data_IF_873741640393
#
_entry.id   IF_873741640393
#
_cell.length_a   1.000
_cell.length_b   1.000
_cell.length_c   1.000
_cell.angle_alpha   90.00
_cell.angle_beta   90.00
_cell.angle_gamma   90.00
#
_symmetry.space_group_name_H-M   'P 1'
#
loop_
_entity.id
_entity.type
_entity.pdbx_description
1 polymer ?
#
# COMPACT_ATOMS: atom_id res chain seq x y z
N UNK A 1 -46.59 -33.03 6.21
CA UNK A 1 -47.22 -32.83 7.92
C UNK A 1 -46.66 -31.35 8.34
N UNK A 2 -47.97 -30.43 8.28
CA UNK A 2 -47.70 -28.91 8.72
C UNK A 2 -47.84 -28.56 9.95
N UNK A 3 -47.01 -27.76 9.99
CA UNK A 3 -47.13 -27.24 11.48
C UNK A 3 -47.24 -25.59 11.44
N UNK A 4 -48.10 -24.72 11.28
CA UNK A 4 -48.37 -23.18 11.57
C UNK A 4 -48.55 -23.21 12.80
N UNK A 5 -47.59 -22.02 13.28
CA UNK A 5 -47.95 -21.61 14.26
C UNK A 5 -48.52 -20.06 14.26
N UNK A 6 -50.05 -19.73 14.96
CA UNK A 6 -50.78 -18.29 15.22
C UNK A 6 -50.27 -17.85 16.24
N UNK A 7 -49.74 -16.46 16.11
CA UNK A 7 -49.63 -15.30 16.79
C UNK A 7 -50.58 -14.62 16.90
N UNK A 8 -51.62 -14.77 18.28
CA UNK A 8 -53.09 -13.85 18.07
C UNK A 8 -52.16 -12.26 18.89
N UNK A 9 -52.86 -11.32 18.26
CA UNK A 9 -52.72 -9.72 19.25
C UNK A 9 -53.16 -9.60 20.04
N UNK A 10 -52.83 -9.19 21.35
CA UNK A 10 -53.13 -8.44 22.65
C UNK A 10 -52.97 -7.15 22.47
N UNK A 11 -54.45 -6.35 22.52
CA UNK A 11 -54.76 -4.96 22.66
C UNK A 11 -54.41 -4.04 24.03
N UNK A 12 -54.02 -3.05 23.82
CA UNK A 12 -54.04 -1.89 25.04
C UNK A 12 -54.95 -1.43 25.92
N UNK A 13 -55.49 -1.84 27.05
CA UNK A 13 -56.28 -1.08 28.10
C UNK A 13 -55.54 -0.49 29.10
N UNK A 14 -56.25 0.90 29.32
CA UNK A 14 -56.26 1.62 30.76
C UNK A 14 -55.75 2.75 30.81
N UNK A 15 -56.19 4.00 30.52
CA UNK A 15 -55.68 5.44 31.18
C UNK A 15 -55.75 5.77 32.16
N UNK A 16 -54.73 6.36 32.61
CA UNK A 16 -54.61 7.16 34.13
C UNK A 16 -54.19 8.50 34.07
N UNK A 17 -54.71 9.24 34.68
CA UNK A 17 -54.84 10.46 35.02
C UNK A 17 -53.18 11.88 35.06
N UNK A 18 -53.85 13.08 34.15
CA UNK A 18 -52.76 13.74 34.41
C UNK A 18 -52.42 14.48 36.13
N UNK A 19 -51.52 14.39 36.39
CA UNK A 19 -50.53 15.36 37.41
C UNK A 19 -49.73 16.35 36.76
N UNK A 20 -50.10 17.50 36.78
CA UNK A 20 -48.50 18.79 36.52
C UNK A 20 -48.16 19.07 37.77
N UNK A 21 -46.87 18.69 37.32
CA UNK A 21 -45.70 19.32 38.45
C UNK A 21 -45.13 20.34 37.48
N UNK A 22 -44.60 21.11 38.51
CA UNK A 22 -43.98 22.63 37.94
C UNK A 22 -42.88 22.26 37.87
N UNK A 23 -42.85 23.72 36.69
CA UNK A 23 -41.79 24.00 35.41
C UNK A 23 -40.23 24.07 36.67
N UNK A 24 -39.24 23.49 36.51
CA UNK A 24 -38.12 23.87 36.87
C UNK A 24 -37.10 23.93 36.09
N UNK A 25 -36.38 25.59 35.82
CA UNK A 25 -36.18 26.22 34.86
C UNK A 25 -34.48 25.19 35.39
N UNK A 26 -34.13 24.71 34.13
CA UNK A 26 -32.87 23.75 34.27
C UNK A 26 -32.63 24.28 32.94
N UNK A 27 -31.88 25.44 33.12
CA UNK A 27 -30.53 26.01 32.18
C UNK A 27 -29.64 26.05 32.92
N UNK A 28 -28.60 25.92 31.41
CA UNK A 28 -27.17 26.21 31.08
C UNK A 28 -26.34 25.52 31.52
N UNK A 29 -26.59 24.20 32.52
CA UNK A 29 -25.25 23.22 32.86
C UNK A 29 -25.23 22.10 31.93
N UNK A 30 -26.20 21.58 31.11
CA UNK A 30 -26.41 20.88 29.78
C UNK A 30 -25.62 21.12 28.72
N UNK A 31 -25.46 22.06 28.38
CA UNK A 31 -24.61 22.69 27.13
C UNK A 31 -23.23 22.63 27.44
N UNK A 32 -22.73 22.76 28.56
CA UNK A 32 -20.96 22.62 28.39
C UNK A 32 -20.62 20.79 29.21
N UNK A 33 -21.70 20.10 29.23
CA UNK A 33 -21.18 18.87 29.65
C UNK A 33 -21.32 18.08 28.00
N UNK A 34 -22.31 18.62 27.06
CA UNK A 34 -22.44 18.29 26.11
C UNK A 34 -20.85 18.85 24.90
N UNK A 35 -20.61 19.87 25.38
CA UNK A 35 -19.49 20.62 24.46
C UNK A 35 -17.94 19.84 25.14
N UNK A 36 -18.07 19.47 26.26
CA UNK A 36 -16.86 18.55 26.81
C UNK A 36 -17.06 17.46 26.36
N UNK A 37 -18.08 16.65 26.25
CA UNK A 37 -18.48 14.74 25.86
C UNK A 37 -17.69 15.07 23.97
N UNK A 38 -18.19 16.16 23.66
CA UNK A 38 -18.19 16.18 22.02
C UNK A 38 -16.34 16.27 22.01
N UNK A 39 -15.99 17.21 22.83
CA UNK A 39 -14.05 17.18 22.76
C UNK A 39 -13.41 16.49 22.98
N UNK A 40 -14.25 15.58 24.04
CA UNK A 40 -12.94 14.63 24.68
C UNK A 40 -13.22 13.35 23.34
N UNK A 41 -14.43 13.31 22.91
CA UNK A 41 -14.50 12.53 21.24
C UNK A 41 -13.42 12.55 20.50
N UNK A 42 -13.67 13.44 19.74
CA UNK A 42 -13.06 14.26 19.13
C UNK A 42 -11.50 14.24 19.13
N UNK A 43 -11.19 14.35 20.53
CA UNK A 43 -9.50 14.36 21.10
C UNK A 43 -8.95 12.88 21.14
N UNK A 44 -9.84 12.05 21.35
CA UNK A 44 -9.89 10.59 21.95
C UNK A 44 -9.97 9.65 20.47
N UNK A 45 -10.70 10.04 19.62
CA UNK A 45 -10.09 9.95 17.72
C UNK A 45 -9.30 10.31 17.29
N UNK A 46 -8.66 11.58 17.64
CA UNK A 46 -7.79 12.40 17.01
C UNK A 46 -6.15 11.42 17.60
N UNK A 47 -6.25 11.07 18.76
CA UNK A 47 -5.34 9.88 19.52
C UNK A 47 -4.89 8.60 19.23
N UNK A 48 -6.48 8.17 18.73
CA UNK A 48 -6.73 6.92 18.09
C UNK A 48 -6.06 6.69 16.17
N UNK A 49 -6.32 8.16 15.82
CA UNK A 49 -6.20 8.03 14.04
C UNK A 49 -4.62 8.12 14.47
N UNK A 50 -3.93 8.89 15.32
CA UNK A 50 -2.38 9.49 16.04
C UNK A 50 -2.09 8.01 15.68
N UNK A 51 -2.28 7.58 16.75
CA UNK A 51 -1.70 6.15 17.00
C UNK A 51 -1.91 4.72 16.40
N UNK A 52 -2.99 5.01 15.84
CA UNK A 52 -3.10 3.55 14.30
C UNK A 52 -2.02 4.59 13.31
N UNK A 53 -1.62 5.65 12.88
CA UNK A 53 -0.46 5.90 12.24
C UNK A 53 0.76 5.76 12.96
N UNK A 54 1.09 5.98 14.01
CA UNK A 54 2.46 5.42 14.38
C UNK A 54 2.60 4.18 14.62
N UNK A 55 1.89 2.91 14.82
CA UNK A 55 1.46 2.13 14.66
C UNK A 55 1.76 1.67 13.25
N UNK A 56 1.15 2.13 12.29
CA UNK A 56 1.01 1.89 10.70
C UNK A 56 2.85 2.10 9.81
N UNK A 57 3.14 2.86 10.36
CA UNK A 57 4.84 3.15 10.15
C UNK A 57 5.30 1.88 10.69
N UNK A 58 5.30 1.33 11.61
CA UNK A 58 6.22 0.72 12.49
C UNK A 58 5.99 -1.12 11.67
N UNK A 59 4.42 -0.79 11.15
CA UNK A 59 3.82 -2.10 10.99
C UNK A 59 3.96 -2.22 9.06
N UNK A 60 4.30 -1.58 8.51
CA UNK A 60 4.84 -1.32 7.18
C UNK A 60 6.07 -1.24 7.03
N UNK A 61 7.06 -0.96 8.35
CA UNK A 61 8.40 -1.05 7.92
C UNK A 61 8.83 -2.37 8.52
N UNK A 62 8.11 -3.13 9.13
CA UNK A 62 8.12 -4.53 9.67
C UNK A 62 8.10 -5.71 8.72
N UNK A 63 6.83 -5.39 8.11
CA UNK A 63 6.49 -5.96 7.09
C UNK A 63 7.25 -6.52 5.60
N UNK A 64 8.50 -5.37 5.07
CA UNK A 64 8.96 -5.92 4.17
C UNK A 64 10.41 -6.14 4.66
N UNK A 65 10.51 -6.96 5.99
CA UNK A 65 11.79 -7.63 6.68
C UNK A 65 11.68 -8.77 6.75
N UNK A 66 10.41 -9.71 5.95
CA UNK A 66 10.32 -11.39 6.24
C UNK A 66 10.58 -11.72 4.79
N UNK A 67 11.81 -12.56 4.84
CA UNK A 67 12.56 -13.29 3.77
C UNK A 67 11.22 -14.53 3.12
N UNK A 68 11.32 -14.72 1.86
CA UNK A 68 11.00 -16.14 1.38
C UNK A 68 11.93 -16.69 1.13
N UNK A 69 12.75 -16.39 1.22
CA UNK A 69 14.72 -16.89 1.14
C UNK A 69 15.01 -17.02 2.09
N UNK A 70 14.61 -17.78 2.87
CA UNK A 70 15.59 -18.15 4.68
C UNK A 70 16.11 -17.28 5.63
N UNK A 71 15.72 -16.67 6.41
CA UNK A 71 16.09 -16.18 7.80
C UNK A 71 17.38 -15.67 7.34
N UNK A 72 17.93 -14.98 6.82
CA UNK A 72 18.86 -13.57 6.97
C UNK A 72 17.89 -12.57 7.53
N UNK A 73 18.49 -12.18 9.05
CA UNK A 73 18.36 -10.92 9.47
C UNK A 73 18.04 -9.66 8.40
N UNK A 74 17.21 -9.39 8.12
CA UNK A 74 17.37 -8.13 6.61
C UNK A 74 16.85 -6.76 7.56
N UNK A 75 17.64 -6.01 7.11
CA UNK A 75 16.97 -4.39 7.27
C UNK A 75 16.12 -4.25 6.22
N UNK A 76 14.94 -4.04 6.21
CA UNK A 76 14.19 -3.61 5.42
C UNK A 76 13.46 -2.28 5.32
N UNK A 77 14.26 -1.23 4.36
CA UNK A 77 13.89 -0.06 4.23
C UNK A 77 12.67 0.76 3.67
N UNK A 78 11.91 1.80 3.73
CA UNK A 78 11.37 2.01 3.18
C UNK A 78 10.82 3.47 2.81
N UNK A 79 10.96 3.89 1.37
CA UNK A 79 10.60 5.94 1.36
C UNK A 79 9.18 5.84 0.52
N UNK A 80 8.71 6.69 0.79
CA UNK A 80 6.97 6.55 0.12
C UNK A 80 5.85 7.17 0.63
N UNK A 81 4.50 7.08 -0.08
CA UNK A 81 3.42 7.67 0.58
C UNK A 81 2.64 6.90 0.52
N UNK A 82 1.45 6.62 1.83
CA UNK A 82 0.45 5.59 1.69
C UNK A 82 -0.89 5.92 2.11
N UNK A 83 -1.88 5.63 1.45
CA UNK A 83 -3.06 5.79 1.56
C UNK A 83 -3.59 4.73 2.32
N UNK A 84 -4.34 5.12 3.22
CA UNK A 84 -4.93 4.16 4.44
C UNK A 84 -6.45 4.72 4.48
N UNK A 85 -6.99 4.38 3.45
CA UNK A 85 -8.69 3.96 2.97
C UNK A 85 -8.78 3.41 1.60
N UNK A 86 -10.20 2.85 1.96
CA UNK A 86 -10.24 1.57 0.77
C UNK A 86 -10.37 2.29 -0.35
N UNK A 87 -9.97 1.91 -1.31
CA UNK A 87 -10.00 1.59 -3.22
C UNK A 87 -9.88 0.75 -3.50
N UNK A 88 -11.00 0.48 -4.42
CA UNK A 88 -11.00 -0.60 -5.22
C UNK A 88 -9.91 -0.39 -6.57
N UNK A 89 -8.94 0.56 -7.07
CA UNK A 89 -8.44 0.39 -7.98
C UNK A 89 -7.01 1.36 -7.75
N UNK A 90 -5.89 1.28 -7.78
CA UNK A 90 -5.22 1.94 -8.17
C UNK A 90 -4.11 1.97 -9.37
N UNK A 91 -3.89 3.33 -10.13
CA UNK A 91 -2.75 3.27 -10.93
C UNK A 91 -1.52 4.27 -10.89
N UNK A 92 -0.47 3.74 -11.03
CA UNK A 92 0.65 4.44 -10.92
C UNK A 92 1.97 4.69 -11.85
N UNK A 93 2.53 5.47 -12.79
CA UNK A 93 3.85 5.73 -13.58
C UNK A 93 4.58 5.47 -11.84
N UNK A 94 5.86 4.32 -12.55
CA UNK A 94 7.50 4.11 -11.82
C UNK A 94 8.14 4.11 -12.83
N UNK A 95 8.74 5.09 -11.97
CA UNK A 95 10.34 5.06 -12.77
C UNK A 95 11.48 4.22 -12.86
N UNK A 96 11.57 3.52 -13.89
CA UNK A 96 12.95 2.75 -14.16
C UNK A 96 14.03 3.20 -13.72
N UNK A 97 14.89 2.95 -12.23
CA UNK A 97 16.02 3.04 -12.12
C UNK A 97 15.96 1.77 -11.29
N UNK A 98 17.81 1.24 -11.38
CA UNK A 98 18.45 0.33 -11.04
C UNK A 98 19.89 0.79 -10.38
N UNK A 99 20.17 0.51 -9.53
CA UNK A 99 21.04 0.38 -9.00
C UNK A 99 22.55 -1.00 -9.52
N UNK A 100 23.81 -0.26 -9.96
CA UNK A 100 24.64 -1.14 -10.39
C UNK A 100 25.73 -1.51 -9.27
N UNK A 101 26.02 -2.80 -9.00
CA UNK A 101 26.86 -3.27 -8.09
C UNK A 101 26.63 -3.33 -6.86
N UNK A 102 25.08 -4.09 -6.97
CA UNK A 102 24.76 -4.36 -5.32
C UNK A 102 25.37 -5.58 -5.15
N UNK A 103 25.36 -6.15 -3.84
CA UNK A 103 25.99 -7.31 -3.48
C UNK A 103 24.79 -8.27 -3.42
N UNK A 104 25.30 -9.59 -3.06
CA UNK A 104 24.41 -10.44 -3.75
C UNK A 104 23.13 -10.63 -2.84
N UNK A 105 23.53 -10.41 -1.44
CA UNK A 105 22.53 -10.12 -0.32
C UNK A 105 21.78 -8.75 0.01
N UNK A 106 21.64 -7.97 -1.24
CA UNK A 106 20.97 -6.96 -1.10
C UNK A 106 20.19 -6.73 -2.15
N UNK A 107 18.57 -6.35 -1.71
CA UNK A 107 17.98 -5.72 -2.73
C UNK A 107 17.52 -4.60 -2.72
N UNK A 108 16.61 -3.77 -3.94
CA UNK A 108 16.45 -2.64 -4.05
C UNK A 108 15.61 -2.41 -5.51
N UNK A 109 14.37 -1.73 -4.80
CA UNK A 109 13.33 -1.58 -5.76
C UNK A 109 12.01 -0.45 -5.44
N UNK A 110 11.30 -0.55 -6.23
CA UNK A 110 10.09 0.17 -6.06
C UNK A 110 8.49 -0.33 -6.35
N UNK A 111 7.74 -0.45 -5.76
CA UNK A 111 6.59 -1.01 -5.73
C UNK A 111 5.10 -0.09 -5.68
N UNK A 112 4.12 -0.67 -6.34
CA UNK A 112 2.96 -0.38 -5.72
C UNK A 112 2.44 -1.75 -5.03
N UNK A 113 1.66 -1.44 -3.71
CA UNK A 113 1.16 -2.46 -2.70
C UNK A 113 -0.14 -1.88 -2.18
N UNK A 114 -0.94 -3.46 -2.45
CA UNK A 114 -2.04 -3.01 -1.52
C UNK A 114 -2.13 -4.05 -0.87
N UNK A 115 -2.94 -3.81 0.71
CA UNK A 115 -2.80 -4.48 1.84
C UNK A 115 -4.08 -4.35 2.96
N UNK A 116 -4.17 -4.98 3.94
CA UNK A 116 -4.60 -4.78 4.91
C UNK A 116 -4.14 -4.17 6.15
N UNK A 117 -5.01 -3.62 6.76
CA UNK A 117 -4.65 -2.68 8.05
C UNK A 117 -4.88 -3.97 9.31
N UNK A 118 -4.26 -4.54 10.26
CA UNK A 118 -4.91 -5.19 11.02
C UNK A 118 -3.13 -4.92 12.16
N UNK A 119 -4.10 -4.77 13.09
CA UNK A 119 -3.28 -4.77 14.42
C UNK A 119 -2.72 -5.85 15.08
N UNK A 120 -3.29 -6.50 14.67
CA UNK A 120 -2.51 -7.89 15.05
C UNK A 120 -2.10 -8.40 13.37
N UNK A 121 -0.63 -8.32 13.79
CA UNK A 121 0.59 -8.41 12.54
C UNK A 121 0.38 -9.59 12.22
N UNK A 122 0.18 -10.57 12.46
CA UNK A 122 -0.37 -12.28 12.66
C UNK A 122 -1.31 -12.76 10.80
N UNK A 123 -2.03 -11.55 11.04
CA UNK A 123 -2.77 -11.68 9.75
C UNK A 123 -2.66 -10.84 8.58
N UNK A 124 -1.68 -10.15 8.39
CA UNK A 124 -1.19 -9.28 7.32
C UNK A 124 -1.15 -9.58 6.09
N UNK A 125 -2.36 -9.28 4.90
CA UNK A 125 -2.52 -9.74 3.63
C UNK A 125 -1.78 -8.42 2.56
N UNK A 126 -1.10 -9.13 1.58
CA UNK A 126 -0.26 -7.95 0.67
C UNK A 126 -0.15 -8.44 -0.17
N UNK A 127 -0.69 -7.94 -1.61
CA UNK A 127 -0.14 -8.09 -2.76
C UNK A 127 0.82 -7.04 -3.05
N UNK A 128 1.43 -7.23 -4.08
CA UNK A 128 3.42 -6.16 -4.14
C UNK A 128 3.31 -6.55 -6.04
N UNK A 129 3.44 -5.24 -6.37
CA UNK A 129 4.12 -5.66 -7.81
C UNK A 129 5.02 -4.34 -8.57
N UNK A 130 6.01 -4.37 -9.30
CA UNK A 130 6.54 -3.24 -8.73
C UNK A 130 7.91 -4.18 -9.67
N UNK A 131 9.22 -3.12 -9.41
CA UNK A 131 10.69 -3.58 -10.31
C UNK A 131 11.34 -3.66 -9.01
N UNK A 132 12.56 -4.21 -9.24
CA UNK A 132 13.84 -4.17 -8.32
C UNK A 132 14.89 -5.61 -8.56
N UNK A 133 16.10 -4.38 -8.20
CA UNK A 133 17.04 -5.29 -8.21
C UNK A 133 17.65 -6.54 -7.05
N UNK A 134 17.58 -7.70 -7.23
CA UNK A 134 17.91 -8.94 -6.77
C UNK A 134 18.75 -9.84 -6.91
N UNK A 135 19.63 -9.29 -6.64
CA UNK A 135 21.02 -10.33 -7.41
C UNK A 135 20.86 -12.19 -6.64
N UNK A 136 20.28 -12.41 -5.80
CA UNK A 136 20.48 -13.35 -4.97
C UNK A 136 19.23 -14.15 -5.54
N UNK A 137 18.16 -13.70 -6.73
CA UNK A 137 16.81 -14.29 -7.08
C UNK A 137 17.57 -14.93 -8.58
N UNK A 138 18.33 -13.61 -9.04
CA UNK A 138 17.98 -13.45 -10.80
C UNK A 138 19.94 -14.12 -11.29
N UNK A 139 20.59 -14.30 -10.06
CA UNK A 139 21.94 -14.44 -10.17
C UNK A 139 22.88 -13.45 -11.85
N UNK A 140 22.00 -11.86 -11.27
CA UNK A 140 22.55 -10.84 -12.08
C UNK A 140 22.18 -9.23 -11.19
N UNK A 141 22.65 -8.47 -11.59
CA UNK A 141 22.00 -7.24 -11.43
C UNK A 141 21.62 -6.28 -12.44
N UNK A 142 20.35 -7.34 -12.93
CA UNK A 142 19.52 -6.51 -13.63
C UNK A 142 18.38 -5.81 -13.27
N UNK A 143 17.66 -5.13 -13.69
CA UNK A 143 16.38 -4.92 -13.18
C UNK A 143 15.09 -5.58 -13.68
N UNK A 144 14.54 -6.33 -12.42
CA UNK A 144 13.45 -7.35 -13.12
C UNK A 144 12.16 -6.69 -12.66
N UNK A 145 10.93 -6.93 -13.00
CA UNK A 145 9.25 -7.10 -12.76
C UNK A 145 9.51 -8.36 -12.06
N UNK A 146 8.83 -7.90 -10.71
CA UNK A 146 8.37 -8.89 -9.45
C UNK A 146 6.68 -8.78 -9.45
N UNK A 147 6.42 -9.67 -8.75
CA UNK A 147 5.10 -9.77 -7.73
C UNK A 147 5.78 -10.04 -6.45
N UNK A 148 4.70 -10.23 -5.55
CA UNK A 148 4.69 -10.63 -4.19
C UNK A 148 3.50 -10.52 -3.65
N UNK A 149 3.16 -11.49 -2.90
CA UNK A 149 2.18 -11.45 -1.95
C UNK A 149 2.49 -12.25 -0.22
N UNK A 150 1.54 -12.28 0.31
CA UNK A 150 1.06 -13.17 1.65
C UNK A 150 -0.06 -12.88 2.08
N UNK A 151 -0.30 -13.79 2.60
CA UNK A 151 -1.82 -13.37 3.62
C UNK A 151 -1.60 -13.79 5.47
N UNK A 152 -0.41 -13.48 5.91
CA UNK A 152 -0.03 -14.17 7.15
C UNK A 152 1.15 -13.51 7.50
N UNK A 153 1.49 -12.44 6.84
CA UNK A 153 2.93 -11.65 6.76
C UNK A 153 4.14 -12.44 6.80
N UNK A 154 4.11 -13.58 5.79
CA UNK A 154 5.19 -14.15 5.07
C UNK A 154 5.63 -15.42 6.04
N UNK A 155 4.46 -15.57 7.31
CA UNK A 155 4.79 -16.68 8.24
C UNK A 155 5.08 -17.75 7.96
N UNK A 156 4.05 -18.33 6.82
CA UNK A 156 4.25 -19.85 6.33
C UNK A 156 3.27 -19.49 5.05
N UNK A 157 3.02 -18.33 4.26
CA UNK A 157 2.64 -17.96 3.31
C UNK A 157 3.54 -16.83 2.67
N UNK A 158 3.67 -16.81 1.14
CA UNK A 158 3.89 -15.94 0.73
C UNK A 158 5.31 -16.27 -0.22
N UNK A 159 4.87 -15.33 -1.64
CA UNK A 159 5.87 -15.80 -2.95
C UNK A 159 6.62 -14.47 -3.74
N UNK A 160 7.82 -14.80 -4.64
CA UNK A 160 8.17 -13.89 -5.68
C UNK A 160 7.31 -14.68 -6.69
N UNK A 161 7.33 -14.27 -7.49
CA UNK A 161 6.79 -13.95 -9.28
C UNK A 161 6.31 -15.23 -8.93
N UNK A 162 6.63 -16.33 -9.71
CA UNK A 162 5.65 -17.41 -10.02
C UNK A 162 6.39 -18.81 -9.64
N UNK A 163 7.37 -18.44 -8.07
CA UNK A 163 7.96 -19.43 -7.89
C UNK A 163 6.90 -20.40 -6.88
N UNK A 164 6.32 -19.84 -6.60
CA UNK A 164 4.80 -21.05 -6.01
C UNK A 164 3.40 -20.52 -6.48
N UNK A 165 2.38 -21.42 -6.51
CA UNK A 165 1.15 -20.85 -6.85
C UNK A 165 0.48 -19.86 -6.25
N UNK A 166 -0.13 -18.94 -7.33
CA UNK A 166 -0.51 -17.86 -6.35
C UNK A 166 -1.15 -17.07 -7.87
N UNK A 167 -0.05 -16.40 -8.50
CA UNK A 167 -0.33 -15.41 -9.45
C UNK A 167 -0.66 -15.91 -10.57
N UNK A 168 -1.80 -15.60 -11.72
CA UNK A 168 -1.95 -16.21 -12.57
C UNK A 168 -1.49 -15.38 -14.03
N UNK A 169 -0.73 -15.57 -14.96
CA UNK A 169 -0.22 -14.84 -15.52
C UNK A 169 -1.12 -15.23 -16.47
N UNK A 170 -1.67 -14.20 -18.04
CA UNK A 170 -2.52 -15.10 -19.07
C UNK A 170 -0.93 -15.53 -20.12
N UNK A 171 -1.12 -16.36 -21.01
CA UNK A 171 -0.58 -16.78 -22.18
C UNK A 171 -0.21 -15.70 -22.99
N UNK A 172 1.32 -15.36 -23.39
CA UNK A 172 1.27 -14.05 -23.91
C UNK A 172 1.46 -12.57 -23.44
N UNK A 173 1.39 -12.64 -22.07
CA UNK A 173 1.40 -11.41 -21.33
C UNK A 173 2.45 -10.47 -22.12
N UNK A 174 2.43 -9.34 -21.62
CA UNK A 174 3.41 -7.79 -22.26
C UNK A 174 4.65 -8.17 -21.36
N UNK A 175 4.30 -8.40 -20.24
CA UNK A 175 5.53 -8.75 -19.08
C UNK A 175 5.26 -9.74 -18.34
N UNK A 176 5.91 -10.40 -17.53
CA UNK A 176 6.04 -11.07 -16.86
C UNK A 176 6.94 -11.89 -15.71
N UNK A 177 6.45 -12.24 -14.75
CA UNK A 177 6.98 -11.93 -13.52
C UNK A 177 8.37 -12.68 -13.21
N UNK A 178 9.32 -11.59 -12.72
CA UNK A 178 11.03 -12.07 -12.90
C UNK A 178 11.40 -11.72 -14.29
N UNK A 179 11.19 -11.34 -15.47
CA UNK A 179 11.48 -11.01 -16.92
C UNK A 179 12.47 -9.09 -16.13
N UNK A 180 13.57 -9.55 -16.98
CA UNK A 180 14.38 -8.45 -17.02
C UNK A 180 13.38 -7.38 -17.82
N UNK A 181 13.74 -6.18 -16.98
CA UNK A 181 12.94 -5.01 -17.60
C UNK A 181 14.48 -4.03 -18.07
N UNK A 182 14.41 -3.88 -19.05
CA UNK A 182 15.98 -3.13 -19.96
C UNK A 182 15.47 -1.99 -21.10
N UNK A 183 16.54 -0.69 -21.05
CA UNK A 183 17.52 -0.59 -20.28
C UNK A 183 16.58 0.65 -19.11
N UNK A 184 16.96 0.64 -17.60
CA UNK A 184 16.85 1.52 -16.63
C UNK A 184 17.12 2.74 -16.70
N UNK A 185 16.61 4.08 -16.64
CA UNK A 185 16.74 5.61 -16.59
C UNK A 185 18.00 5.92 -16.42
N UNK A 186 19.08 6.84 -17.24
CA UNK A 186 20.25 7.54 -16.74
C UNK A 186 20.21 8.54 -16.34
N UNK A 187 20.73 8.93 -15.30
CA UNK A 187 21.04 9.88 -14.42
C UNK A 187 21.09 11.26 -15.92
N UNK A 188 20.34 12.38 -15.88
CA UNK A 188 20.25 13.84 -16.29
C UNK A 188 19.91 13.66 -17.62
N UNK A 189 19.75 12.06 -18.22
CA UNK A 189 19.60 11.79 -19.55
C UNK A 189 18.19 11.13 -19.69
N UNK A 190 18.11 9.92 -19.75
CA UNK A 190 16.95 9.16 -20.69
C UNK A 190 16.21 8.98 -18.87
N UNK A 191 14.69 9.56 -19.26
CA UNK A 191 13.50 8.85 -18.21
C UNK A 191 12.67 7.99 -18.46
N UNK A 192 13.25 6.68 -18.08
CA UNK A 192 12.19 5.98 -18.42
C UNK A 192 11.20 4.83 -17.31
N UNK A 193 9.86 4.58 -17.49
CA UNK A 193 9.15 4.22 -16.89
C UNK A 193 8.34 3.24 -17.28
N UNK A 194 7.53 2.70 -16.43
CA UNK A 194 6.48 1.89 -17.02
C UNK A 194 5.10 2.04 -15.65
N UNK A 195 3.80 2.18 -16.53
CA UNK A 195 2.68 2.30 -15.73
C UNK A 195 1.85 1.29 -15.60
N UNK A 196 1.32 0.93 -14.34
CA UNK A 196 1.16 -0.04 -13.69
C UNK A 196 -0.45 -0.09 -13.49
N UNK A 197 -1.29 -0.72 -13.13
CA UNK A 197 -2.54 -0.57 -12.25
C UNK A 197 -2.74 -2.29 -11.96
N UNK A 198 -3.43 -1.96 -10.54
CA UNK A 198 -4.10 -2.90 -9.51
C UNK A 198 -5.55 -2.54 -10.03
N UNK A 199 -6.47 -3.02 -9.96
CA UNK A 199 -7.87 -3.41 -10.10
C UNK A 199 -8.96 -4.66 -9.38
N UNK A 200 -9.80 -4.32 -8.70
CA UNK A 200 -10.83 -5.00 -8.25
C UNK A 200 -11.69 -5.86 -9.91
N UNK A 201 -11.68 -6.62 -10.02
CA UNK A 201 -12.61 -7.59 -10.99
C UNK A 201 -13.96 -7.41 -10.13
N UNK A 202 -15.07 -6.78 -10.75
CA UNK A 202 -15.94 -6.71 -10.01
C UNK A 202 -17.29 -8.19 -10.10
N UNK A 203 -16.66 -9.25 -11.02
CA UNK A 203 -16.94 -10.32 -11.36
C UNK A 203 -16.44 -11.29 -10.48
N UNK A 204 -15.33 -11.42 -10.31
CA UNK A 204 -14.59 -12.94 -9.51
C UNK A 204 -13.68 -12.02 -8.25
N UNK A 205 -14.20 -11.14 -8.02
CA UNK A 205 -13.17 -10.36 -7.01
C UNK A 205 -11.74 -10.45 -6.68
N UNK A 206 -11.15 -10.94 -7.61
CA UNK A 206 -9.66 -11.14 -7.70
C UNK A 206 -9.28 -9.78 -7.99
N UNK A 207 -7.67 -9.60 -7.79
CA UNK A 207 -7.22 -8.53 -8.22
C UNK A 207 -6.34 -8.93 -9.45
N UNK A 208 -6.85 -7.53 -10.42
CA UNK A 208 -6.42 -7.78 -11.66
C UNK A 208 -5.19 -6.50 -11.83
N UNK A 209 -4.25 -6.75 -12.64
CA UNK A 209 -2.72 -6.33 -12.95
C UNK A 209 -2.73 -6.28 -14.56
N UNK A 210 -2.45 -4.69 -14.84
CA UNK A 210 -2.49 -4.42 -15.83
C UNK A 210 -0.79 -3.14 -16.31
N UNK A 211 -0.64 -3.55 -17.33
CA UNK A 211 0.36 -2.56 -17.56
C UNK A 211 -0.19 -1.68 -19.08
N UNK A 212 0.06 -0.30 -18.46
CA UNK A 212 -1.06 0.75 -19.30
C UNK A 212 0.04 1.94 -19.87
N UNK A 213 1.35 1.82 -19.77
CA UNK A 213 2.20 2.47 -20.99
C UNK A 213 2.05 2.40 -22.25
N UNK A 214 1.81 1.26 -22.36
CA UNK A 214 1.46 0.53 -24.10
C UNK A 214 0.00 1.47 -24.60
N UNK A 215 0.32 0.66 -26.30
CA UNK A 215 -1.21 2.00 -26.93
C UNK A 215 -2.27 0.87 -26.41
N UNK A 216 -2.05 0.01 -26.20
CA UNK A 216 -3.33 -0.69 -25.57
C UNK A 216 -3.02 -1.24 -23.91
N UNK A 217 -3.91 -0.78 -22.81
CA UNK A 217 -3.49 -1.64 -21.55
C UNK A 217 -3.88 -2.79 -21.80
N UNK A 218 -2.69 -3.53 -21.00
CA UNK A 218 -2.30 -5.29 -21.35
C UNK A 218 -2.27 -6.26 -19.93
N UNK A 219 -3.21 -6.67 -19.78
CA UNK A 219 -3.63 -7.97 -18.99
C UNK A 219 -1.91 -8.72 -18.25
N UNK A 220 -1.55 -8.19 -17.36
CA UNK A 220 -0.48 -8.99 -16.67
C UNK A 220 -0.82 -10.52 -16.03
N UNK A 221 -2.08 -10.49 -15.99
CA UNK A 221 -2.86 -11.38 -14.49
C UNK A 221 -3.69 -10.94 -13.85
N UNK A 222 -3.71 -11.65 -12.64
CA UNK A 222 -4.65 -11.91 -11.32
C UNK A 222 -3.98 -12.77 -10.39
N UNK A 223 -4.52 -11.85 -9.17
CA UNK A 223 -4.51 -12.95 -8.51
C UNK A 223 -5.73 -13.23 -7.98
N UNK A 224 -5.78 -14.67 -7.60
CA UNK A 224 -6.94 -14.74 -6.97
C UNK A 224 -7.41 -14.57 -5.27
N UNK A 225 -8.69 -14.07 -5.16
CA UNK A 225 -9.28 -13.39 -3.75
C UNK A 225 -9.20 -14.60 -2.52
N UNK A 226 -8.80 -15.75 -3.33
CA UNK A 226 -8.68 -16.56 -1.75
C UNK A 226 -6.65 -16.17 -1.38
N UNK A 227 -5.89 -15.79 -2.35
CA UNK A 227 -4.68 -15.66 -1.81
C UNK A 227 -4.69 -14.77 -0.84
N UNK A 228 -5.37 -13.50 -0.61
CA UNK A 228 -5.28 -12.56 0.18
C UNK A 228 -6.98 -12.43 0.85
N UNK A 229 -7.47 -13.05 1.34
CA UNK A 229 -8.89 -12.80 1.78
C UNK A 229 -9.41 -11.42 2.53
N UNK A 230 -8.55 -11.09 3.39
CA UNK A 230 -8.46 -9.58 3.86
C UNK A 230 -8.60 -8.39 3.29
N UNK A 231 -8.01 -8.70 2.05
CA UNK A 231 -7.90 -7.28 0.88
C UNK A 231 -8.98 -7.97 -0.16
N UNK A 232 -9.82 -9.21 -0.09
CA UNK A 232 -10.71 -8.90 -0.89
C UNK A 232 -11.65 -8.12 -1.67
N UNK A 233 -12.09 -7.80 -2.80
CA UNK A 233 -12.76 -6.39 -3.02
C UNK A 233 -12.33 -5.19 -2.56
N UNK A 234 -11.56 -5.11 -1.98
CA UNK A 234 -11.26 -3.72 -1.47
C UNK A 234 -9.89 -3.53 -0.79
N UNK A 235 -9.14 -2.45 -0.95
CA UNK A 235 -8.17 -3.07 -0.13
C UNK A 235 -8.12 -1.52 1.00
N UNK A 236 -7.92 -1.87 1.92
CA UNK A 236 -7.96 -1.18 3.28
C UNK A 236 -6.73 -0.14 3.21
N UNK A 237 -5.57 -0.45 2.16
CA UNK A 237 -4.25 0.02 2.01
C UNK A 237 -3.31 0.06 0.89
N UNK A 238 -3.51 1.44 0.37
CA UNK A 238 -2.82 1.42 -0.75
C UNK A 238 -1.30 2.15 -0.59
N UNK A 239 -0.23 1.52 -1.18
CA UNK A 239 0.90 2.35 -0.82
C UNK A 239 1.97 2.24 -1.90
N UNK A 240 2.99 3.37 -2.23
CA UNK A 240 4.15 3.18 -3.36
C UNK A 240 5.45 3.93 -2.69
N UNK A 241 6.43 2.97 -2.64
CA UNK A 241 7.33 2.58 -2.00
C UNK A 241 8.24 2.36 -2.99
N UNK A 242 9.58 3.44 -2.64
CA UNK A 242 10.87 2.62 -2.82
C UNK A 242 10.80 1.93 -1.71
N UNK A 243 11.76 1.29 -1.89
CA UNK A 243 12.39 0.07 -0.96
C UNK A 243 14.38 -0.21 -1.00
N UNK A 244 14.63 -0.78 0.05
CA UNK A 244 15.83 -1.55 0.02
C UNK A 244 15.60 -2.48 1.28
N UNK A 245 16.64 -3.66 0.90
CA UNK A 245 16.83 -4.58 1.71
C UNK A 245 18.48 -5.06 1.82
N UNK A 246 18.73 -5.68 3.44
CA UNK A 246 20.43 -5.39 3.31
C UNK A 246 20.42 -6.11 4.87
N UNK A 247 21.64 -6.45 5.02
CA UNK A 247 22.31 -7.07 6.07
C UNK A 247 22.30 -6.45 7.25
N UNK A 248 21.78 -6.45 8.48
CA UNK A 248 22.44 -5.45 9.52
C UNK A 248 23.40 -4.80 9.90
N UNK A 249 24.59 -5.60 9.26
CA UNK A 249 26.14 -5.32 9.31
C UNK A 249 26.49 -4.29 8.46
N UNK A 250 25.37 -4.56 7.02
CA UNK A 250 26.10 -4.48 5.25
C UNK A 250 25.71 -2.35 5.61
N UNK A 251 26.26 -2.08 4.78
CA UNK A 251 25.98 -0.75 4.10
C UNK A 251 25.11 -0.83 3.33
N UNK A 252 24.16 -0.04 3.22
CA UNK A 252 22.59 -0.20 2.39
C UNK A 252 22.42 0.40 0.71
N UNK A 253 22.16 -0.15 0.27
CA UNK A 253 22.48 0.06 -1.43
C UNK A 253 21.86 1.31 -2.03
N UNK A 254 21.86 1.77 -2.86
CA UNK A 254 21.35 2.58 -2.91
C UNK A 254 19.65 2.50 -3.31
N UNK A 255 18.69 2.95 -3.13
CA UNK A 255 17.44 3.41 -3.31
C UNK A 255 17.10 4.50 -4.30
N UNK A 256 16.37 3.69 -5.38
CA UNK A 256 16.27 4.13 -6.38
C UNK A 256 17.18 4.48 -7.28
N UNK A 257 17.48 6.47 -7.64
CA UNK A 257 18.34 6.76 -8.73
C UNK A 257 19.84 6.54 -7.77
N UNK A 258 19.90 6.66 -6.09
CA UNK A 258 21.14 6.53 -5.12
C UNK A 258 20.99 8.14 -5.25
N UNK A 259 20.13 9.07 -5.71
CA UNK A 259 19.77 10.42 -5.30
C UNK A 259 19.06 10.79 -4.59
N UNK A 260 18.84 11.58 -4.07
CA UNK A 260 17.63 12.72 -3.20
C UNK A 260 16.88 13.09 -3.88
N UNK A 261 15.62 13.45 -3.25
CA UNK A 261 14.42 14.03 -3.99
C UNK A 261 14.75 15.17 -4.37
N UNK A 262 15.20 16.12 -3.58
CA UNK A 262 15.58 17.40 -3.87
C UNK A 262 16.23 17.59 -4.99
N UNK A 263 17.16 16.39 -5.54
CA UNK A 263 17.61 16.65 -7.18
C UNK A 263 16.59 16.59 -8.56
N UNK A 264 15.38 15.96 -7.88
CA UNK A 264 13.98 16.56 -8.95
C UNK A 264 14.28 15.71 -10.20
N UNK A 265 13.62 16.13 -11.27
CA UNK A 265 13.72 15.55 -12.18
C UNK A 265 14.52 15.10 -13.09
N UNK A 266 14.83 14.11 -14.52
CA UNK A 266 15.81 12.91 -14.38
C UNK A 266 16.83 12.60 -14.08
N UNK A 267 16.80 13.18 -12.10
CA UNK A 267 17.65 12.60 -11.44
C UNK A 267 17.33 11.84 -10.38
N UNK A 268 16.79 12.30 -9.45
CA UNK A 268 15.61 10.78 -8.35
C UNK A 268 14.55 10.78 -8.95
N UNK A 269 14.61 9.35 -8.16
CA UNK A 269 13.52 8.34 -8.77
C UNK A 269 12.13 8.58 -8.73
N UNK A 270 11.11 8.59 -9.20
CA UNK A 270 9.95 9.09 -8.54
C UNK A 270 8.79 7.79 -9.25
N UNK A 271 7.21 8.32 -8.07
CA UNK A 271 6.39 7.60 -8.50
C UNK A 271 5.61 8.81 -9.34
N UNK A 272 5.15 9.28 -10.24
CA UNK A 272 3.94 10.23 -10.97
C UNK A 272 2.79 9.26 -11.17
N UNK A 273 1.43 10.26 -11.97
CA UNK A 273 0.23 10.43 -12.16
C UNK A 273 -0.62 9.19 -11.37
N UNK A 274 -0.21 9.18 -10.53
CA UNK A 274 -1.48 8.45 -9.09
C UNK A 274 -2.31 8.66 -9.31
N UNK A 275 -3.32 7.52 -9.28
CA UNK A 275 -4.33 7.78 -9.47
C UNK A 275 -5.18 6.63 -8.56
N UNK A 276 -6.28 7.17 -7.98
CA UNK A 276 -7.58 6.07 -6.99
C UNK A 276 -8.72 5.94 -8.13
N UNK A 277 -9.21 4.83 -7.82
CA UNK A 277 -10.24 5.02 -8.20
C UNK A 277 -11.42 4.26 -7.14
N UNK A 278 -12.99 5.06 -7.12
CA UNK A 278 -13.88 4.22 -6.22
C UNK A 278 -14.59 2.90 -7.10
N UNK A 279 -15.35 2.44 -6.38
CA UNK A 279 -16.25 1.01 -7.24
C UNK A 279 -17.01 1.12 -8.34
N UNK A 280 -17.36 3.08 -9.10
CA UNK A 280 -17.47 3.30 -10.29
C UNK A 280 -16.74 3.38 -11.24
N UNK A 281 -15.26 3.54 -10.99
CA UNK A 281 -14.36 3.77 -11.93
C UNK A 281 -14.18 5.15 -12.04
N UNK A 282 -14.62 6.05 -11.00
CA UNK A 282 -14.48 7.83 -11.33
C UNK A 282 -12.79 7.85 -10.17
N UNK A 283 -12.21 8.40 -10.45
CA UNK A 283 -10.66 9.22 -10.49
C UNK A 283 -11.34 9.80 -9.13
N UNK A 284 -10.76 9.93 -8.09
CA UNK A 284 -10.71 10.89 -6.63
C UNK A 284 -9.16 11.10 -6.39
N UNK A 285 -8.79 12.25 -5.32
CA UNK A 285 -8.10 12.80 -5.17
C UNK A 285 -7.26 12.13 -3.85
N UNK A 286 -6.13 11.51 -4.03
CA UNK A 286 -5.41 10.97 -2.51
C UNK A 286 -5.30 11.93 -1.07
N UNK A 287 -6.31 12.36 -0.48
CA UNK A 287 -6.25 12.68 0.71
C UNK A 287 -6.35 12.39 1.89
N UNK A 288 -5.56 12.76 2.91
CA UNK A 288 -5.57 11.72 3.97
C UNK A 288 -3.70 11.01 3.80
N UNK A 289 -3.12 11.12 2.92
CA UNK A 289 -1.94 10.25 2.55
C UNK A 289 -0.75 10.35 4.24
N UNK A 290 -0.45 9.57 4.21
CA UNK A 290 0.31 9.12 5.30
C UNK A 290 1.97 9.19 4.57
N UNK A 291 3.36 9.66 5.31
CA UNK A 291 4.31 9.58 4.47
C UNK A 291 5.11 8.31 5.17
N UNK A 292 5.42 7.52 4.78
CA UNK A 292 6.41 5.91 4.72
C UNK A 292 7.66 6.37 4.67
N UNK A 293 8.42 6.86 5.68
CA UNK A 293 9.89 6.72 5.67
C UNK A 293 10.57 5.87 7.24
N UNK A 294 10.78 5.01 7.35
CA UNK A 294 11.79 4.79 8.51
C UNK A 294 13.19 5.03 8.76
N UNK A 295 13.93 5.36 7.81
CA UNK A 295 15.81 5.90 7.99
C UNK A 295 15.76 7.00 6.96
N UNK A 296 14.98 8.20 7.58
CA UNK A 296 14.83 9.54 6.97
C UNK A 296 16.36 9.97 6.96
N UNK A 297 17.29 9.73 7.77
CA UNK A 297 18.93 9.97 7.37
C UNK A 297 19.64 9.80 5.91
N UNK A 298 18.96 8.69 5.42
CA UNK A 298 19.32 7.60 4.91
C UNK A 298 18.82 7.77 3.91
N UNK A 299 17.67 7.60 3.76
CA UNK A 299 16.75 7.60 2.62
C UNK A 299 15.65 8.33 2.43
N UNK A 300 15.06 9.02 1.69
CA UNK A 300 14.44 10.72 1.58
C UNK A 300 12.78 10.14 0.71
N UNK A 301 11.59 10.62 0.94
CA UNK A 301 10.55 11.21 -0.21
C UNK A 301 10.02 12.91 0.08
N UNK A 302 9.71 13.12 -1.20
CA UNK A 302 9.71 14.26 -1.30
C UNK A 302 8.44 14.82 -0.20
N UNK A 303 7.33 15.96 -0.53
CA UNK A 303 6.57 15.98 -0.74
C UNK A 303 5.28 15.79 -1.75
N UNK A 304 4.20 15.42 -1.38
CA UNK A 304 3.29 14.83 -2.14
C UNK A 304 3.17 15.95 -3.64
N UNK A 305 3.42 15.89 -4.70
CA UNK A 305 3.12 17.56 -5.61
C UNK A 305 2.12 17.08 -6.31
N UNK A 306 1.03 18.06 -6.93
CA UNK A 306 0.66 17.91 -7.95
C UNK A 306 0.85 18.81 -9.39
N UNK A 307 1.14 18.09 -10.23
CA UNK A 307 1.77 18.77 -11.63
C UNK A 307 0.86 18.62 -13.12
N UNK A 308 0.85 19.68 -13.46
CA UNK A 308 0.00 19.40 -14.56
C UNK A 308 -0.06 18.44 -15.77
N UNK A 309 1.37 18.14 -16.04
CA UNK A 309 1.67 16.60 -17.15
C UNK A 309 2.23 15.32 -16.25
N UNK A 310 2.13 15.57 -15.27
CA UNK A 310 2.63 14.42 -14.43
C UNK A 310 1.73 14.09 -13.29
N UNK A 311 0.35 14.80 -12.69
CA UNK A 311 -0.53 14.42 -11.58
C UNK A 311 0.18 14.84 -10.64
N UNK A 312 -0.46 13.97 -9.89
CA UNK A 312 0.20 13.48 -8.11
C UNK A 312 1.46 12.92 -8.18
N UNK A 313 2.72 13.32 -7.99
CA UNK A 313 3.48 12.91 -8.10
C UNK A 313 4.38 13.07 -6.48
N UNK A 314 5.60 12.29 -6.42
CA UNK A 314 6.57 12.81 -5.37
C UNK A 314 8.23 11.73 -6.10
N UNK A 315 9.21 12.24 -5.34
CA UNK A 315 10.57 11.98 -5.88
C UNK A 315 10.86 11.02 -4.44
N UNK A 316 11.68 10.00 -4.06
CA UNK A 316 12.07 9.15 -3.66
C UNK A 316 13.67 8.66 -3.56
N UNK A 317 14.44 8.32 -2.81
CA UNK A 317 15.89 7.58 -2.89
C UNK A 317 16.97 8.22 -2.40
N UNK A 318 17.73 7.68 -2.33
CA UNK A 318 19.07 8.04 -1.36
C UNK A 318 20.32 6.88 -2.07
N UNK A 319 21.61 7.44 -1.24
CA UNK A 319 22.96 7.19 -1.82
C UNK A 319 22.94 5.46 -0.85
N UNK A 320 24.14 4.84 -1.68
CA UNK A 320 24.43 4.18 -0.74
C UNK A 320 25.10 4.25 0.58
N UNK A 321 25.14 2.87 0.85
CA UNK A 321 25.99 2.87 2.82
C UNK A 321 25.46 3.19 4.14
N UNK A 322 23.69 3.20 4.16
CA UNK A 322 23.58 3.51 5.08
C UNK A 322 23.41 2.19 5.76
N UNK A 323 24.02 2.46 7.04
CA UNK A 323 24.19 1.74 7.80
C UNK A 323 22.82 1.41 8.83
N UNK A 324 22.97 0.53 9.91
CA UNK A 324 21.36 0.30 10.19
C UNK A 324 21.32 0.52 11.68
#
# INVERSE_FOLDING_TARGET
>A
MSNTCHVTPIKPTHSLPHRSFPSIKVGQKTSMLHHQILIGRTLAMGYMVVAMFICFSSAFVNLISVDAYGRMETNGTIAGWGFPMSSYSTRVKIGIWGSQGQHHTQESGASLSIGNIDLDRSSFNTIEAGFHVLPALYNNNGFHFFIRWTKDNYKSTGCYNLDCPGFVPPSGAALVPGQAVAPPSTYDREDRYITISLHTDPNTEDWVLYRDDLEKPSFLGHFPKELCPKIWGIAPLVAWTGFVRYGNKEGGPAMGSGHFPEEGRKKAAYFKNIKLFDSKANVYDPSGLIRLVNKPSCYKVSDLMTAKKDGHMFYYGGPTGCVG
#
